data_IF_494527448620
#
_entry.id   IF_494527448620
#
_cell.length_a   1.000
_cell.length_b   1.000
_cell.length_c   1.000
_cell.angle_alpha   90.00
_cell.angle_beta   90.00
_cell.angle_gamma   90.00
#
_symmetry.space_group_name_H-M   'P 1'
#
loop_
_entity.id
_entity.type
_entity.pdbx_description
1 polymer ?
#
# COMPACT_ATOMS: atom_id res chain seq x y z
N UNK A 1 -33.19 19.77 12.90
CA UNK A 1 -33.29 17.96 12.88
C UNK A 1 -31.58 17.81 13.29
N UNK A 2 -31.49 17.13 14.46
CA UNK A 2 -29.88 16.80 14.94
C UNK A 2 -29.50 15.70 14.24
N UNK A 3 -28.04 16.17 13.77
CA UNK A 3 -26.91 14.88 13.47
C UNK A 3 -26.74 14.12 14.08
N UNK A 4 -27.19 12.76 14.45
CA UNK A 4 -26.45 11.78 14.89
C UNK A 4 -25.22 11.57 15.01
N UNK A 5 -24.06 11.85 15.53
CA UNK A 5 -23.09 11.98 15.71
C UNK A 5 -22.40 10.25 15.43
N UNK A 6 -22.03 9.89 14.14
CA UNK A 6 -21.48 8.53 14.12
C UNK A 6 -20.33 7.71 15.26
N UNK A 7 -21.08 6.96 16.24
CA UNK A 7 -20.33 6.03 17.08
C UNK A 7 -18.53 5.81 16.21
N UNK A 8 -17.51 6.55 16.79
CA UNK A 8 -16.38 5.83 16.42
C UNK A 8 -16.19 4.40 17.44
N UNK A 9 -16.06 3.55 16.22
CA UNK A 9 -15.68 2.27 16.83
C UNK A 9 -14.34 2.68 17.54
N UNK A 10 -13.90 1.74 18.56
CA UNK A 10 -12.42 1.81 19.46
C UNK A 10 -11.36 1.16 17.82
N UNK A 11 -10.19 1.69 18.37
CA UNK A 11 -9.11 1.01 17.16
C UNK A 11 -9.24 -0.44 18.21
N UNK A 12 -8.95 -1.26 16.74
CA UNK A 12 -8.20 -2.44 16.72
C UNK A 12 -6.79 -2.74 17.54
N UNK A 13 -7.13 -3.77 19.07
CA UNK A 13 -5.77 -3.73 19.85
C UNK A 13 -4.71 -4.35 18.60
N UNK A 14 -3.74 -3.77 19.04
CA UNK A 14 -2.38 -3.92 18.33
C UNK A 14 -2.17 -5.55 17.89
N UNK A 15 -2.25 -6.18 19.06
CA UNK A 15 -2.22 -8.08 19.20
C UNK A 15 -3.44 -8.51 18.38
N UNK A 16 -4.19 -8.12 18.26
CA UNK A 16 -5.46 -8.32 16.76
C UNK A 16 -5.50 -7.74 15.43
N UNK A 17 -4.41 -7.05 15.29
CA UNK A 17 -4.28 -6.59 13.85
C UNK A 17 -3.61 -7.27 13.02
N UNK A 18 -4.70 -8.13 11.94
CA UNK A 18 -3.80 -9.12 11.02
C UNK A 18 -3.11 -8.28 10.18
N UNK A 19 -3.13 -7.01 10.25
CA UNK A 19 -2.72 -5.77 8.97
C UNK A 19 -1.09 -5.36 9.74
N UNK A 20 -0.55 -5.78 9.14
CA UNK A 20 1.42 -5.24 9.52
C UNK A 20 1.42 -3.74 9.09
N UNK A 21 0.63 -3.36 8.27
CA UNK A 21 0.62 -1.89 7.76
C UNK A 21 1.13 -0.56 8.80
N UNK A 22 0.82 -1.10 10.19
CA UNK A 22 1.26 -0.45 11.33
C UNK A 22 1.89 -0.60 12.65
N UNK A 23 2.84 -1.87 11.53
CA UNK A 23 3.52 -2.89 12.47
C UNK A 23 4.41 -1.71 13.30
N UNK A 24 4.88 -0.66 12.35
CA UNK A 24 6.50 0.16 13.46
C UNK A 24 6.08 1.31 13.59
N UNK A 25 4.29 1.07 14.58
CA UNK A 25 3.87 2.67 15.06
C UNK A 25 4.37 2.18 16.66
N UNK A 26 4.72 3.53 16.75
CA UNK A 26 5.39 3.81 18.23
C UNK A 26 7.17 3.95 18.05
N UNK A 27 7.96 3.63 18.78
CA UNK A 27 9.23 3.58 19.22
C UNK A 27 9.82 3.18 17.90
N UNK A 28 9.93 2.47 17.09
CA UNK A 28 9.75 1.40 15.96
C UNK A 28 9.74 2.79 14.54
N UNK A 29 8.80 3.45 14.80
CA UNK A 29 9.21 4.17 13.82
C UNK A 29 9.36 5.30 14.18
N UNK A 30 10.03 5.71 15.29
CA UNK A 30 11.04 7.18 15.43
C UNK A 30 12.30 6.38 15.18
N UNK A 31 12.68 5.41 15.05
CA UNK A 31 13.74 4.42 14.47
C UNK A 31 14.10 4.71 13.05
N UNK A 32 13.21 4.18 12.28
CA UNK A 32 12.72 4.57 11.07
C UNK A 32 12.63 5.50 10.09
N UNK A 33 11.65 6.75 10.60
CA UNK A 33 11.36 7.75 10.10
C UNK A 33 12.48 8.84 9.13
N UNK A 34 13.21 8.73 10.33
CA UNK A 34 14.69 10.14 9.64
C UNK A 34 15.47 9.11 8.32
N UNK A 35 15.56 8.08 8.07
CA UNK A 35 15.59 7.03 6.99
C UNK A 35 14.79 7.10 5.82
N UNK A 36 13.86 7.78 5.63
CA UNK A 36 13.03 7.80 4.75
C UNK A 36 13.51 8.26 3.28
N UNK A 37 14.01 9.36 3.90
CA UNK A 37 14.40 10.25 2.28
C UNK A 37 15.89 9.60 1.74
N UNK A 38 16.53 8.67 2.81
CA UNK A 38 18.21 8.36 2.36
C UNK A 38 17.74 7.27 1.88
N UNK A 39 16.85 6.88 2.27
CA UNK A 39 16.12 5.37 1.78
C UNK A 39 15.76 5.27 0.19
N UNK A 40 14.72 6.82 -0.15
CA UNK A 40 14.24 7.02 -1.19
C UNK A 40 15.45 7.17 -2.35
N UNK A 41 16.46 8.02 -2.04
CA UNK A 41 17.42 8.32 -2.42
C UNK A 41 18.16 7.18 -3.10
N UNK A 42 18.49 6.29 -2.15
CA UNK A 42 19.43 5.12 -2.22
C UNK A 42 17.98 3.97 -3.37
N UNK A 43 16.94 3.82 -3.29
CA UNK A 43 16.08 3.37 -4.31
C UNK A 43 16.23 4.01 -5.89
N UNK A 44 16.31 5.49 -5.81
CA UNK A 44 16.55 6.10 -7.01
C UNK A 44 17.63 5.62 -7.91
N UNK A 45 18.53 5.53 -7.26
CA UNK A 45 19.79 4.67 -7.55
C UNK A 45 19.71 3.21 -8.08
N UNK A 46 19.13 2.87 -7.54
CA UNK A 46 18.82 1.10 -7.90
C UNK A 46 19.10 0.27 -7.01
N UNK A 47 18.69 -1.24 -7.57
CA UNK A 47 17.88 -1.79 -6.68
C UNK A 47 19.88 -2.58 -5.26
N UNK A 48 21.03 -2.41 -5.98
CA UNK A 48 22.02 -2.65 -5.03
C UNK A 48 22.41 -1.69 -4.03
N UNK A 49 22.07 -0.30 -4.10
CA UNK A 49 22.66 0.59 -3.83
C UNK A 49 21.22 0.41 -2.54
N UNK A 50 19.72 0.57 -2.89
CA UNK A 50 18.98 0.28 -1.75
C UNK A 50 19.15 -1.33 -0.84
N UNK A 51 19.66 -2.08 -1.43
CA UNK A 51 20.38 -2.85 -0.39
C UNK A 51 21.14 -3.15 0.35
N UNK A 52 22.53 -2.21 -0.04
CA UNK A 52 23.44 -1.67 1.03
C UNK A 52 22.90 -1.03 1.77
N UNK A 53 21.94 0.41 1.79
CA UNK A 53 21.20 1.35 2.73
C UNK A 53 20.55 0.60 3.57
N UNK A 54 19.65 -0.22 3.15
CA UNK A 54 18.86 -0.91 3.81
C UNK A 54 19.81 -1.93 4.91
N UNK A 55 20.73 -3.15 4.71
CA UNK A 55 21.74 -3.21 5.41
C UNK A 55 22.18 -2.45 6.68
N UNK A 56 22.61 -1.23 6.54
CA UNK A 56 22.78 -0.55 7.56
C UNK A 56 21.42 -0.22 8.54
N UNK A 57 20.56 0.55 8.00
CA UNK A 57 19.44 -0.13 8.87
C UNK A 57 18.95 -0.66 9.66
N UNK A 58 18.91 -1.83 8.99
CA UNK A 58 18.82 -3.65 9.71
C UNK A 58 19.70 -3.50 11.05
N UNK A 59 21.22 -3.04 10.53
CA UNK A 59 22.10 -2.78 12.15
C UNK A 59 21.53 -2.15 13.01
N UNK A 60 21.72 -1.04 11.97
CA UNK A 60 21.13 0.21 13.62
C UNK A 60 19.87 -0.38 14.65
N UNK A 61 18.68 -1.15 13.15
CA UNK A 61 17.35 -1.63 14.08
C UNK A 61 17.66 -2.36 15.15
N UNK A 62 18.20 -3.21 14.84
CA UNK A 62 18.71 -4.75 15.62
C UNK A 62 19.65 -4.61 16.99
N UNK A 63 20.40 -3.40 16.54
CA UNK A 63 21.25 -2.83 17.81
C UNK A 63 20.71 -2.43 18.97
N UNK A 64 19.09 -1.39 18.50
CA UNK A 64 18.45 -0.92 19.24
C UNK A 64 17.43 -1.34 20.21
N UNK A 65 16.88 -2.29 19.52
CA UNK A 65 15.52 -2.91 19.61
C UNK A 65 15.93 -4.44 19.55
N UNK A 66 15.98 -5.29 20.59
CA UNK A 66 15.78 -6.44 20.95
C UNK A 66 15.17 -7.62 20.31
N UNK A 67 15.45 -8.46 19.73
CA UNK A 67 14.88 -9.51 18.56
C UNK A 67 14.06 -10.63 19.35
N UNK A 68 13.82 -10.37 20.71
CA UNK A 68 13.12 -11.09 21.42
C UNK A 68 12.12 -10.16 22.12
N UNK A 69 11.79 -9.12 21.20
CA UNK A 69 10.71 -8.33 21.81
C UNK A 69 9.34 -8.20 20.61
N UNK A 70 8.36 -8.80 21.27
CA UNK A 70 7.51 -9.26 20.07
C UNK A 70 6.72 -7.70 19.67
N UNK A 71 5.69 -8.23 18.77
CA UNK A 71 5.41 -6.77 17.73
C UNK A 71 4.59 -5.79 18.52
N UNK A 72 4.00 -6.37 19.47
CA UNK A 72 2.50 -5.51 20.01
C UNK A 72 3.28 -4.80 21.07
N UNK A 73 4.51 -5.38 21.94
CA UNK A 73 5.20 -5.45 22.73
C UNK A 73 5.78 -3.53 22.58
N UNK A 74 6.09 -2.18 23.05
CA UNK A 74 7.02 -1.22 23.02
C UNK A 74 8.43 -1.72 23.28
N UNK A 75 8.91 -1.80 22.12
CA UNK A 75 10.82 -1.73 23.02
C UNK A 75 11.58 -0.67 23.85
N UNK A 76 12.11 -0.92 24.48
CA UNK A 76 13.23 -0.33 25.36
C UNK A 76 14.25 0.01 24.60
N UNK A 77 14.58 1.21 23.96
CA UNK A 77 15.52 1.78 23.45
C UNK A 77 16.97 1.22 23.81
N UNK A 78 17.54 0.04 23.51
CA UNK A 78 19.36 0.22 23.91
C UNK A 78 20.21 1.57 22.84
N UNK A 79 20.79 2.35 23.56
CA UNK A 79 21.60 3.45 23.13
C UNK A 79 22.50 3.15 22.07
N UNK A 80 22.19 3.46 20.61
CA UNK A 80 23.40 3.09 19.36
C UNK A 80 24.15 4.38 19.30
N UNK A 81 25.73 4.08 18.88
CA UNK A 81 26.30 4.49 17.73
C UNK A 81 27.18 3.47 17.05
N UNK A 82 27.39 4.49 15.64
CA UNK A 82 27.77 3.55 14.12
C UNK A 82 28.63 2.50 14.66
N UNK A 83 29.24 2.58 16.20
CA UNK A 83 30.64 2.06 16.32
C UNK A 83 30.10 1.25 17.22
N UNK A 84 29.05 0.97 17.87
CA UNK A 84 28.43 -0.41 18.96
C UNK A 84 28.83 -1.25 18.17
N UNK A 85 29.62 -2.13 18.92
CA UNK A 85 29.76 -3.33 18.90
C UNK A 85 28.67 -4.20 19.71
N UNK A 86 27.83 -4.99 18.53
CA UNK A 86 26.59 -6.01 19.09
C UNK A 86 27.39 -7.12 19.89
N UNK A 87 26.93 -7.09 21.10
CA UNK A 87 27.79 -8.46 21.80
C UNK A 87 27.38 -9.75 21.24
N UNK A 88 27.89 -10.68 21.44
CA UNK A 88 28.28 -12.07 20.84
C UNK A 88 27.46 -12.63 22.00
N UNK A 89 26.12 -12.87 21.85
CA UNK A 89 25.43 -13.85 22.74
C UNK A 89 25.66 -15.05 22.20
N UNK A 90 26.23 -16.17 23.92
CA UNK A 90 26.20 -17.28 23.33
C UNK A 90 24.78 -17.76 23.24
N UNK A 91 24.32 -19.03 22.75
CA UNK A 91 22.79 -18.64 22.13
C UNK A 91 23.08 -20.35 21.96
N UNK A 92 22.13 -21.16 22.47
CA UNK A 92 21.63 -22.78 21.64
C UNK A 92 21.49 -22.73 20.15
N UNK A 93 21.84 -24.00 19.78
CA UNK A 93 21.60 -24.11 17.98
C UNK A 93 19.88 -23.83 17.91
N UNK A 94 19.00 -24.46 18.79
CA UNK A 94 18.08 -23.71 18.65
C UNK A 94 17.79 -22.47 18.35
N UNK A 95 18.14 -22.03 19.53
CA UNK A 95 17.81 -20.32 19.97
C UNK A 95 18.57 -19.49 18.62
N UNK A 96 19.66 -20.01 18.34
CA UNK A 96 20.02 -19.30 16.95
C UNK A 96 19.37 -18.91 15.86
N UNK A 97 18.58 -20.40 15.44
CA UNK A 97 17.79 -20.64 14.28
C UNK A 97 16.73 -19.83 14.46
N UNK A 98 16.01 -19.79 15.65
CA UNK A 98 15.33 -18.90 16.39
C UNK A 98 15.01 -17.36 15.80
N UNK A 99 16.83 -16.85 16.12
CA UNK A 99 17.06 -15.31 16.12
C UNK A 99 17.08 -15.13 14.78
N UNK A 100 17.75 -16.23 14.06
CA UNK A 100 17.64 -15.97 12.32
C UNK A 100 16.20 -15.64 11.53
N UNK A 101 15.36 -16.65 12.20
CA UNK A 101 14.08 -16.70 11.21
C UNK A 101 13.47 -15.09 11.66
N UNK A 102 13.86 -14.86 13.26
CA UNK A 102 13.05 -13.67 13.28
C UNK A 102 13.29 -12.76 12.90
N UNK A 103 14.86 -12.28 12.80
CA UNK A 103 15.98 -11.65 12.36
C UNK A 103 15.51 -11.20 10.76
N UNK A 104 15.42 -12.29 10.05
CA UNK A 104 14.71 -12.36 8.67
C UNK A 104 13.79 -11.94 8.32
N UNK A 105 12.27 -12.37 9.40
CA UNK A 105 11.11 -11.69 9.23
C UNK A 105 10.84 -10.16 9.78
N UNK A 106 12.10 -9.26 10.62
CA UNK A 106 11.88 -7.97 10.62
C UNK A 106 12.45 -7.41 9.93
N UNK A 107 13.61 -8.15 9.43
CA UNK A 107 14.27 -7.34 7.94
C UNK A 107 13.36 -7.22 6.77
N UNK A 108 12.75 -8.77 6.19
CA UNK A 108 11.44 -7.97 5.44
C UNK A 108 10.33 -7.11 5.90
N UNK A 109 10.33 -7.01 7.15
CA UNK A 109 8.94 -5.73 7.49
C UNK A 109 9.83 -4.45 7.26
N UNK A 110 11.05 -4.22 7.33
CA UNK A 110 11.24 -3.01 7.51
C UNK A 110 11.49 -2.50 6.30
N UNK A 111 11.77 -3.70 5.29
CA UNK A 111 11.68 -3.28 3.90
C UNK A 111 10.27 -2.62 3.42
N UNK A 112 9.14 -3.57 3.64
CA UNK A 112 7.78 -3.10 3.22
C UNK A 112 7.30 -1.75 4.11
N UNK A 113 7.65 -1.63 5.42
CA UNK A 113 7.59 -0.68 6.11
C UNK A 113 7.96 0.87 5.09
N UNK A 114 9.09 0.56 4.52
CA UNK A 114 9.82 1.65 3.36
C UNK A 114 9.14 1.91 2.23
N UNK A 115 8.44 1.03 1.65
CA UNK A 115 8.51 0.58 0.34
C UNK A 115 6.42 1.15 0.81
N UNK A 116 6.01 0.67 1.63
CA UNK A 116 4.45 1.44 1.66
C UNK A 116 4.83 2.79 2.36
N UNK A 117 5.60 3.24 2.60
CA UNK A 117 5.69 4.41 3.45
C UNK A 117 5.80 5.98 1.93
N UNK A 118 6.48 5.03 1.54
CA UNK A 118 7.30 6.15 0.14
C UNK A 118 5.92 5.86 -0.91
N UNK A 119 5.71 4.46 -1.25
CA UNK A 119 4.35 4.69 -1.93
C UNK A 119 3.31 5.60 -1.57
N UNK A 120 2.91 5.87 -0.19
CA UNK A 120 1.74 6.67 0.38
C UNK A 120 2.42 8.14 0.64
N UNK A 121 3.37 8.09 0.61
CA UNK A 121 4.62 10.05 0.57
C UNK A 121 4.41 10.34 -0.82
N UNK A 122 4.82 9.49 -1.78
CA UNK A 122 4.50 9.52 -3.64
C UNK A 122 3.45 10.08 -3.79
N UNK A 123 2.41 9.20 -3.27
CA UNK A 123 0.91 9.61 -3.36
C UNK A 123 0.08 10.60 -3.12
N UNK A 124 0.53 11.25 -1.91
CA UNK A 124 0.74 12.42 -1.66
C UNK A 124 1.65 13.28 -2.14
N UNK A 125 2.35 13.80 -3.35
CA UNK A 125 3.55 14.33 -3.79
C UNK A 125 2.85 14.14 -5.19
N UNK A 126 2.04 13.13 -5.81
CA UNK A 126 1.24 13.11 -7.14
C UNK A 126 0.30 13.70 -6.62
N UNK A 127 -0.47 14.12 -6.01
CA UNK A 127 -1.68 14.66 -5.25
C UNK A 127 -1.22 16.34 -5.08
N UNK A 128 -0.18 16.29 -4.31
CA UNK A 128 -0.26 17.40 -3.98
C UNK A 128 0.79 18.33 -5.29
N UNK A 129 1.35 17.39 -5.69
CA UNK A 129 1.90 18.48 -7.09
C UNK A 129 1.28 18.21 -8.03
N UNK A 130 0.27 17.56 -8.67
CA UNK A 130 -0.80 17.55 -10.04
C UNK A 130 -1.90 18.54 -9.60
N UNK A 131 -1.17 19.81 -8.71
CA UNK A 131 -1.90 20.95 -9.59
C UNK A 131 -2.35 21.37 -10.88
N UNK A 132 -3.28 21.41 -11.54
CA UNK A 132 -2.66 21.53 -13.05
C UNK A 132 -2.93 22.93 -13.34
N UNK A 133 -3.35 23.80 -11.96
CA UNK A 133 -3.00 25.25 -12.29
C UNK A 133 -1.39 25.40 -12.15
N UNK A 134 -0.51 24.97 -11.35
CA UNK A 134 1.02 24.94 -10.92
C UNK A 134 2.15 24.31 -11.95
N UNK A 135 1.64 23.20 -12.63
CA UNK A 135 2.04 22.22 -13.40
C UNK A 135 1.53 22.24 -14.56
N UNK A 136 1.82 22.68 -15.61
CA UNK A 136 1.09 22.76 -17.07
C UNK A 136 1.39 20.84 -17.56
N UNK A 137 2.51 20.27 -17.49
CA UNK A 137 2.81 19.10 -17.68
C UNK A 137 1.60 17.93 -16.50
N UNK A 138 1.15 18.45 -15.43
CA UNK A 138 0.56 17.63 -14.93
C UNK A 138 -0.86 16.92 -15.50
N UNK A 139 -1.63 18.18 -16.37
CA UNK A 139 -2.81 17.96 -16.78
C UNK A 139 -2.23 16.72 -17.92
N UNK A 140 -1.22 17.66 -18.65
CA UNK A 140 -0.67 16.55 -19.73
C UNK A 140 -0.40 14.84 -19.35
N UNK A 141 -0.14 14.75 -18.56
CA UNK A 141 0.62 13.17 -17.43
C UNK A 141 -0.74 12.77 -17.29
N UNK A 142 -1.85 13.57 -16.92
CA UNK A 142 -3.20 13.15 -16.31
C UNK A 142 -4.15 12.42 -17.62
N UNK A 143 -3.92 13.45 -18.39
CA UNK A 143 -4.46 13.07 -19.70
C UNK A 143 -3.82 11.78 -20.43
N UNK A 144 -2.44 11.20 -20.24
CA UNK A 144 -2.30 10.21 -20.86
C UNK A 144 -1.68 8.91 -20.22
N UNK A 145 -2.05 9.43 -18.79
CA UNK A 145 -2.28 8.69 -17.87
C UNK A 145 -3.96 7.83 -17.15
N UNK A 146 -4.83 8.58 -17.65
CA UNK A 146 -6.09 8.57 -17.12
C UNK A 146 -6.73 7.71 -18.00
N UNK A 147 -6.87 6.51 -18.75
CA UNK A 147 -7.79 6.29 -19.84
C UNK A 147 -6.76 5.39 -20.36
N UNK A 148 -7.34 4.18 -19.87
CA UNK A 148 -6.65 2.87 -20.99
C UNK A 148 -7.72 2.75 -22.14
N UNK A 149 -7.01 2.62 -23.62
CA UNK A 149 -8.23 2.80 -24.64
C UNK A 149 -9.22 2.68 -25.16
N UNK A 150 -9.63 1.43 -24.33
CA UNK A 150 -11.06 1.29 -24.08
C UNK A 150 -12.07 1.89 -22.97
N UNK A 151 -11.70 2.38 -22.31
CA UNK A 151 -12.23 3.55 -21.48
C UNK A 151 -12.55 4.58 -22.28
N UNK A 152 -11.43 5.46 -22.91
CA UNK A 152 -11.76 6.66 -23.92
C UNK A 152 -13.10 5.91 -24.63
N UNK A 153 -12.56 4.84 -25.64
CA UNK A 153 -13.66 4.73 -26.62
C UNK A 153 -14.82 4.60 -26.26
N UNK A 154 -15.38 3.66 -24.84
CA UNK A 154 -16.35 3.78 -24.11
C UNK A 154 -16.82 5.41 -23.77
N UNK A 155 -15.87 6.45 -23.13
CA UNK A 155 -16.81 7.50 -23.26
C UNK A 155 -17.04 8.32 -24.53
N UNK A 156 -16.24 8.02 -25.46
CA UNK A 156 -16.28 8.91 -26.46
C UNK A 156 -17.27 8.63 -27.63
N UNK A 157 -17.66 6.79 -27.44
CA UNK A 157 -18.94 6.75 -28.81
C UNK A 157 -19.92 5.91 -27.70
N UNK A 158 -20.32 6.15 -26.56
CA UNK A 158 -21.36 5.60 -25.56
C UNK A 158 -22.46 5.73 -25.97
N UNK A 159 -23.17 7.04 -26.70
CA UNK A 159 -24.10 7.04 -27.28
C UNK A 159 -24.78 6.49 -28.48
N UNK A 160 -23.50 6.56 -28.99
CA UNK A 160 -23.78 6.37 -30.97
C UNK A 160 -23.66 4.46 -30.90
N UNK A 161 -22.71 3.90 -30.24
CA UNK A 161 -21.86 2.24 -30.43
C UNK A 161 -22.17 1.74 -29.67
N UNK A 162 -22.49 2.21 -27.73
CA UNK A 162 -22.27 1.25 -27.35
C UNK A 162 -23.53 1.29 -26.40
N UNK A 163 -24.02 2.37 -26.31
CA UNK A 163 -25.54 2.01 -25.80
C UNK A 163 -26.42 1.47 -26.99
N UNK A 164 -27.10 1.09 -27.81
CA UNK A 164 -27.77 0.21 -28.43
C UNK A 164 -27.69 -1.00 -28.22
N UNK A 165 -26.13 -1.44 -28.83
CA UNK A 165 -25.91 -2.59 -28.12
C UNK A 165 -25.84 -3.37 -26.76
N UNK A 166 -25.43 -2.60 -26.31
CA UNK A 166 -26.24 -2.76 -24.29
C UNK A 166 -27.62 -2.76 -24.53
N UNK A 167 -28.45 -2.03 -24.87
CA UNK A 167 -29.68 -2.11 -25.19
C UNK A 167 -30.22 -3.45 -25.34
N UNK A 168 -30.10 -4.04 -26.65
CA UNK A 168 -30.79 -5.16 -27.37
C UNK A 168 -30.24 -6.36 -26.72
N UNK A 169 -28.64 -6.49 -26.29
CA UNK A 169 -27.76 -7.95 -25.55
C UNK A 169 -28.67 -7.44 -24.07
N UNK A 170 -29.27 -6.39 -23.34
CA UNK A 170 -29.60 -6.71 -22.04
C UNK A 170 -30.61 -6.45 -22.29
N UNK A 171 -31.99 -6.72 -23.69
CA UNK A 171 -33.50 -7.15 -23.88
C UNK A 171 -33.21 -8.77 -23.94
N UNK A 172 -32.36 -8.80 -24.61
CA UNK A 172 -31.94 -10.89 -25.00
C UNK A 172 -31.94 -10.94 -23.99
N UNK A 173 -30.87 -11.01 -22.90
CA UNK A 173 -30.74 -11.47 -21.51
C UNK A 173 -31.55 -11.56 -20.43
N UNK A 174 -33.11 -10.61 -20.57
CA UNK A 174 -33.94 -10.55 -20.12
C UNK A 174 -35.22 -11.66 -20.22
N UNK A 175 -35.16 -11.52 -21.76
CA UNK A 175 -35.92 -12.87 -22.03
C UNK A 175 -35.35 -14.00 -22.03
N UNK A 176 -34.29 -14.62 -21.94
CA UNK A 176 -33.37 -15.68 -22.06
C UNK A 176 -33.57 -15.87 -20.38
N UNK A 177 -33.39 -14.79 -19.20
CA UNK A 177 -33.48 -14.70 -18.15
C UNK A 177 -34.74 -14.19 -16.99
N UNK A 178 -35.86 -15.05 -17.47
CA UNK A 178 -37.02 -15.22 -16.55
C UNK A 178 -37.52 -14.85 -15.32
N UNK A 179 -36.54 -15.08 -14.51
CA UNK A 179 -36.63 -15.09 -13.36
C UNK A 179 -35.82 -14.13 -12.37
N UNK A 180 -34.43 -14.07 -13.31
CA UNK A 180 -33.50 -13.04 -12.18
C UNK A 180 -33.56 -11.56 -12.85
N UNK A 181 -34.08 -11.09 -13.69
CA UNK A 181 -34.04 -9.70 -14.27
C UNK A 181 -35.43 -8.64 -13.89
N UNK A 182 -36.31 -9.13 -13.21
CA UNK A 182 -36.94 -8.31 -12.13
C UNK A 182 -36.96 -7.23 -11.45
N UNK A 183 -35.14 -8.12 -10.67
CA UNK A 183 -35.11 -6.71 -10.13
C UNK A 183 -33.89 -5.38 -10.36
N UNK A 184 -34.07 -5.22 -11.37
CA UNK A 184 -32.83 -3.61 -11.75
C UNK A 184 -33.32 -3.79 -13.44
N UNK A 185 -34.05 -2.15 -13.21
CA UNK A 185 -34.50 -1.39 -13.87
C UNK A 185 -33.30 -1.30 -15.57
N UNK A 186 -32.24 -1.16 -15.27
CA UNK A 186 -31.02 -0.70 -15.82
C UNK A 186 -29.79 -1.94 -15.43
N UNK A 187 -29.40 -2.14 -16.66
CA UNK A 187 -27.95 -2.47 -16.39
C UNK A 187 -26.42 -2.35 -15.93
N UNK A 188 -26.21 -2.85 -15.04
CA UNK A 188 -25.16 -2.94 -14.12
C UNK A 188 -23.83 -2.46 -14.96
N UNK A 189 -22.94 -1.65 -14.06
CA UNK A 189 -21.85 -1.33 -14.88
C UNK A 189 -20.42 -2.65 -15.35
N UNK A 190 -20.80 -3.41 -15.16
CA UNK A 190 -20.24 -4.78 -14.91
C UNK A 190 -20.81 -5.50 -16.32
N UNK A 191 -21.79 -5.16 -16.67
CA UNK A 191 -22.61 -5.53 -18.22
C UNK A 191 -22.64 -4.70 -19.27
N UNK A 192 -22.29 -3.43 -18.65
CA UNK A 192 -22.21 -2.92 -19.87
C UNK A 192 -20.27 -2.64 -20.54
N UNK A 193 -19.39 -2.89 -18.63
CA UNK A 193 -17.81 -3.08 -19.33
C UNK A 193 -17.86 -4.27 -20.38
N UNK A 194 -18.62 -5.56 -20.05
CA UNK A 194 -18.25 -6.74 -21.06
C UNK A 194 -18.31 -6.30 -22.05
N UNK A 195 -19.76 -6.15 -22.79
CA UNK A 195 -20.31 -5.64 -23.98
C UNK A 195 -19.16 -4.60 -24.91
N UNK A 196 -19.18 -3.85 -23.78
CA UNK A 196 -17.95 -2.89 -24.85
C UNK A 196 -16.08 -3.41 -24.75
N UNK A 197 -15.91 -4.80 -24.36
CA UNK A 197 -14.66 -5.13 -25.03
C UNK A 197 -14.82 -6.36 -26.01
N UNK A 198 -16.10 -6.82 -26.16
CA UNK A 198 -16.57 -7.87 -27.04
C UNK A 198 -16.30 -6.76 -28.67
#
# INVERSE_FOLDING_TARGET
MAKTRKRVRPPVPKEERKNLRLWAEGVRETILTPHIDSYTAALNLGWHQERKYLKGVCREFHARVDWRVEDWDEPTLRPWTPNTLIPVEQLSEADETAKCARIKTLNARIRRWFTYRIRRLRKHRISAGLDPTKDPYAVLLAKLSARQAFQQFMHESYQEKIAPVVTTRWEEERENNSQASERTKEPKAGFRTKVARE
#
